data_IF_129093978199
#
_entry.id   IF_129093978199
#
_cell.length_a   1.000
_cell.length_b   1.000
_cell.length_c   1.000
_cell.angle_alpha   90.00
_cell.angle_beta   90.00
_cell.angle_gamma   90.00
#
_symmetry.space_group_name_H-M   'P 1'
#
loop_
_entity.id
_entity.type
_entity.pdbx_description
1 polymer ?
#
# COMPACT_ATOMS: atom_id res chain seq x y z
N UNK A 1 20.31 -14.03 0.11
CA UNK A 1 20.85 -15.65 0.63
C UNK A 1 21.03 -16.18 -0.72
N UNK A 2 22.24 -16.87 -0.78
CA UNK A 2 22.93 -17.47 -2.40
C UNK A 2 21.48 -18.76 -2.35
N UNK A 3 21.67 -19.54 -3.96
CA UNK A 3 21.12 -20.53 -4.47
C UNK A 3 21.27 -21.80 -3.48
N UNK A 4 22.20 -21.96 -3.24
CA UNK A 4 22.65 -23.13 -2.41
C UNK A 4 22.61 -23.13 -0.86
N UNK A 5 22.52 -21.76 -0.48
CA UNK A 5 21.67 -21.65 1.25
C UNK A 5 20.42 -21.57 0.80
N UNK A 6 19.89 -21.23 0.47
CA UNK A 6 18.42 -21.82 -0.11
C UNK A 6 17.78 -23.30 0.23
N UNK A 7 18.87 -23.87 -1.27
CA UNK A 7 18.34 -25.61 -0.79
C UNK A 7 18.44 -25.78 0.30
N UNK A 8 19.95 -26.00 1.36
CA UNK A 8 19.96 -26.19 2.38
C UNK A 8 18.35 -26.34 3.46
N UNK A 9 18.00 -25.21 3.00
CA UNK A 9 16.66 -24.24 3.84
C UNK A 9 15.17 -25.59 3.65
N UNK A 10 15.23 -25.34 2.13
CA UNK A 10 14.45 -25.40 1.39
C UNK A 10 14.69 -26.67 0.51
N UNK A 11 14.61 -27.81 0.35
CA UNK A 11 15.72 -28.67 -0.30
C UNK A 11 14.76 -28.98 -2.10
N UNK A 12 13.42 -29.02 -1.98
CA UNK A 12 12.53 -28.91 -3.07
C UNK A 12 12.38 -27.41 -3.64
N UNK A 13 13.11 -26.62 -3.23
CA UNK A 13 12.87 -25.47 -4.02
C UNK A 13 13.43 -24.96 -5.02
N UNK A 14 12.45 -24.61 -6.20
CA UNK A 14 12.68 -24.31 -8.13
C UNK A 14 13.68 -23.06 -7.90
N UNK A 15 14.59 -23.08 -8.19
CA UNK A 15 16.04 -22.07 -8.83
C UNK A 15 15.80 -21.68 -10.21
N UNK A 16 14.95 -20.56 -10.31
CA UNK A 16 14.96 -20.05 -11.94
C UNK A 16 16.05 -18.92 -11.98
N UNK A 17 16.99 -19.27 -13.02
CA UNK A 17 17.99 -18.16 -13.84
C UNK A 17 17.80 -17.14 -14.18
N UNK A 18 17.70 -15.90 -13.46
CA UNK A 18 17.68 -14.52 -14.33
C UNK A 18 18.42 -14.82 -15.88
N UNK A 19 18.25 -14.81 -17.23
CA UNK A 19 18.44 -14.73 -18.63
C UNK A 19 19.84 -13.62 -18.60
N UNK A 20 21.08 -14.63 -18.98
CA UNK A 20 22.02 -13.70 -19.37
C UNK A 20 21.71 -13.28 -20.47
N UNK A 21 22.42 -11.89 -21.01
CA UNK A 21 22.91 -11.74 -22.36
C UNK A 21 24.33 -10.66 -21.93
N UNK A 22 24.81 -11.32 -23.33
CA UNK A 22 26.66 -10.38 -23.41
C UNK A 22 27.20 -10.61 -21.65
N UNK A 23 27.17 -11.54 -21.28
CA UNK A 23 28.14 -12.18 -20.08
C UNK A 23 27.10 -11.49 -18.53
N UNK A 24 26.43 -11.02 -18.77
CA UNK A 24 25.61 -10.24 -17.35
C UNK A 24 23.94 -10.33 -17.26
N UNK A 25 23.79 -10.25 -16.34
CA UNK A 25 22.04 -10.45 -16.23
C UNK A 25 20.77 -9.75 -16.94
N UNK A 26 20.43 -9.97 -17.83
CA UNK A 26 19.32 -9.48 -18.43
C UNK A 26 17.75 -9.50 -17.84
N UNK A 27 17.43 -8.59 -17.55
CA UNK A 27 16.25 -8.23 -16.77
C UNK A 27 14.94 -7.79 -18.03
N UNK A 28 15.32 -7.57 -19.36
CA UNK A 28 13.95 -6.82 -19.66
C UNK A 28 13.54 -7.99 -19.97
N UNK A 29 12.93 -8.93 -20.08
CA UNK A 29 11.68 -10.05 -19.39
C UNK A 29 10.77 -8.95 -18.12
N UNK A 30 11.31 -8.97 -17.44
CA UNK A 30 10.66 -8.91 -15.98
C UNK A 30 10.39 -7.12 -16.15
N UNK A 31 11.15 -6.60 -16.96
CA UNK A 31 10.44 -5.23 -17.06
C UNK A 31 9.43 -4.39 -17.94
N UNK A 32 9.58 -5.46 -19.09
CA UNK A 32 7.98 -5.78 -20.15
C UNK A 32 7.26 -6.09 -19.29
N UNK A 33 6.97 -6.86 -18.48
CA UNK A 33 6.23 -7.89 -17.72
C UNK A 33 5.63 -6.67 -16.51
N UNK A 34 6.56 -5.88 -16.08
CA UNK A 34 6.39 -4.48 -15.14
C UNK A 34 5.11 -3.59 -16.04
N UNK A 35 6.30 -3.33 -16.90
CA UNK A 35 5.12 -2.39 -17.69
C UNK A 35 3.95 -2.57 -18.41
N UNK A 36 3.79 -3.54 -18.58
CA UNK A 36 2.16 -4.60 -19.07
C UNK A 36 1.25 -4.42 -17.79
N UNK A 37 1.73 -4.35 -16.37
CA UNK A 37 0.93 -3.98 -15.40
C UNK A 37 0.66 -3.10 -14.76
N UNK A 38 1.50 -1.93 -15.16
CA UNK A 38 1.66 -0.56 -15.09
C UNK A 38 0.63 -0.08 -16.10
N UNK A 39 0.68 -0.29 -17.25
CA UNK A 39 -0.55 0.14 -18.39
C UNK A 39 -2.22 0.03 -18.09
N UNK A 40 -2.47 -1.15 -17.12
CA UNK A 40 -3.71 -1.43 -16.91
C UNK A 40 -3.89 -0.96 -15.99
N UNK A 41 -2.81 -0.46 -14.91
CA UNK A 41 -2.75 0.32 -13.36
C UNK A 41 -3.34 1.73 -13.51
N UNK A 42 -2.55 2.33 -14.95
CA UNK A 42 -2.90 3.69 -14.94
C UNK A 42 -4.00 4.23 -16.12
N UNK A 43 -4.85 3.34 -16.02
CA UNK A 43 -6.30 2.83 -16.75
C UNK A 43 -7.23 3.82 -16.08
N UNK A 44 -6.50 3.85 -14.54
CA UNK A 44 -8.31 4.58 -13.48
C UNK A 44 -7.43 6.00 -12.82
N UNK A 45 -5.94 6.30 -13.27
CA UNK A 45 -5.65 7.51 -12.62
C UNK A 45 -3.92 7.86 -12.89
N UNK A 46 -3.60 9.03 -12.46
CA UNK A 46 -2.36 9.25 -12.51
C UNK A 46 -1.17 8.57 -11.94
N UNK A 47 -0.50 8.09 -12.74
CA UNK A 47 0.46 7.17 -12.06
C UNK A 47 1.74 7.65 -12.25
N UNK A 48 2.45 7.09 -11.43
CA UNK A 48 4.08 7.16 -10.91
C UNK A 48 4.73 5.39 -10.43
N UNK A 49 5.92 5.57 -11.67
CA UNK A 49 6.16 3.96 -11.23
C UNK A 49 7.27 4.82 -10.48
N UNK A 50 7.54 3.59 -9.33
CA UNK A 50 8.40 3.62 -8.28
C UNK A 50 9.27 2.84 -8.21
N UNK A 51 9.44 1.56 -8.80
CA UNK A 51 10.36 0.39 -8.91
C UNK A 51 9.63 -0.53 -10.64
N UNK A 52 10.64 -1.72 -10.74
CA UNK A 52 10.15 -2.37 -11.88
C UNK A 52 8.64 -2.95 -11.35
N UNK A 53 8.46 -3.78 -9.94
CA UNK A 53 7.47 -3.34 -9.82
C UNK A 53 6.07 -3.00 -8.88
N UNK A 54 6.05 -1.94 -8.80
CA UNK A 54 5.79 -1.00 -7.65
C UNK A 54 5.75 0.56 -8.39
N UNK A 55 3.89 0.72 -8.17
CA UNK A 55 3.63 2.28 -8.67
C UNK A 55 2.57 2.42 -7.97
N UNK A 56 2.67 4.18 -7.48
CA UNK A 56 2.01 5.14 -6.91
C UNK A 56 0.57 5.80 -8.08
N UNK A 57 -0.68 5.24 -7.95
CA UNK A 57 -1.84 5.87 -8.44
C UNK A 57 -2.72 7.10 -7.58
N UNK A 58 -2.34 8.05 -8.47
CA UNK A 58 -3.61 9.09 -7.76
C UNK A 58 -5.09 8.95 -7.93
N UNK A 59 -5.86 8.34 -7.40
CA UNK A 59 -7.01 7.91 -7.82
C UNK A 59 -8.27 9.50 -7.92
N UNK A 60 -7.96 10.25 -6.79
CA UNK A 60 -8.98 11.53 -6.80
C UNK A 60 -9.75 11.80 -7.69
N UNK A 61 -9.52 12.15 -8.85
CA UNK A 61 -10.65 12.41 -9.98
C UNK A 61 -11.36 11.17 -10.31
N UNK A 62 -11.01 9.94 -10.55
CA UNK A 62 -12.04 8.72 -10.76
C UNK A 62 -12.79 8.35 -9.03
N UNK A 63 -12.68 8.45 -8.07
CA UNK A 63 -13.02 8.64 -6.85
C UNK A 63 -14.19 9.54 -6.86
N UNK A 64 -13.79 10.75 -7.04
CA UNK A 64 -14.78 11.63 -7.16
C UNK A 64 -16.19 11.32 -8.22
N UNK A 65 -15.77 11.18 -9.32
CA UNK A 65 -16.27 10.76 -10.43
C UNK A 65 -17.69 9.62 -10.02
N UNK A 66 -17.25 8.36 -9.47
CA UNK A 66 -17.34 7.17 -8.78
C UNK A 66 -18.18 7.57 -7.77
N UNK A 67 -18.34 8.45 -6.47
CA UNK A 67 -18.93 9.31 -6.01
C UNK A 67 -20.32 9.70 -6.17
N UNK A 68 -19.93 10.30 -7.61
CA UNK A 68 -21.17 11.65 -8.03
C UNK A 68 -21.59 10.52 -8.87
N UNK A 69 -21.16 9.71 -10.10
CA UNK A 69 -22.46 8.89 -10.63
C UNK A 69 -22.91 7.75 -9.96
N UNK A 70 -21.86 7.45 -9.25
CA UNK A 70 -22.76 5.80 -8.72
C UNK A 70 -21.72 5.93 -7.85
N UNK A 71 -21.76 5.97 -6.74
CA UNK A 71 -21.68 6.28 -5.47
C UNK A 71 -22.43 4.87 -4.76
N UNK A 72 -21.46 3.89 -4.14
CA UNK A 72 -21.30 2.60 -3.33
C UNK A 72 -22.48 2.88 -2.27
N UNK A 73 -23.76 3.09 -2.13
CA UNK A 73 -24.98 3.51 -1.27
C UNK A 73 -25.72 1.79 -1.00
N UNK A 74 -25.23 0.72 -1.83
CA UNK A 74 -25.67 -0.37 -0.84
C UNK A 74 -25.10 -1.46 -0.50
N UNK A 75 -24.64 -2.36 0.06
CA UNK A 75 -23.85 -3.13 0.73
C UNK A 75 -24.07 -4.61 -0.62
N UNK A 76 -24.73 -4.96 -1.04
CA UNK A 76 -25.11 -5.56 -2.21
C UNK A 76 -24.60 -5.80 -3.25
N UNK A 77 -24.41 -4.00 -4.34
CA UNK A 77 -23.60 -3.83 -4.73
C UNK A 77 -22.13 -3.67 -4.95
N UNK A 78 -21.87 -3.76 -3.81
CA UNK A 78 -20.11 -3.76 -3.27
C UNK A 78 -19.36 -4.61 -4.29
N UNK A 79 -19.04 -4.75 -4.97
CA UNK A 79 -17.62 -5.75 -5.75
C UNK A 79 -17.20 -6.76 -4.49
N UNK A 80 -17.17 -7.71 -4.60
CA UNK A 80 -16.92 -8.67 -4.23
C UNK A 80 -14.91 -9.07 -3.58
N UNK A 81 -14.56 -8.47 -4.71
CA UNK A 81 -12.60 -8.47 -3.57
C UNK A 81 -12.86 -7.05 -3.41
N UNK A 82 -13.35 -6.02 -3.69
CA UNK A 82 -13.52 -5.17 -2.57
C UNK A 82 -14.28 -5.22 -1.37
N UNK A 83 -14.91 -5.99 -1.07
CA UNK A 83 -15.54 -6.90 0.38
C UNK A 83 -14.58 -7.47 0.91
N UNK A 84 -13.30 -7.78 0.29
CA UNK A 84 -12.21 -8.52 1.04
C UNK A 84 -11.52 -7.82 1.64
N UNK A 85 -11.57 -6.55 1.36
CA UNK A 85 -10.43 -5.84 1.79
C UNK A 85 -10.28 -5.86 3.22
N UNK A 86 -8.65 -5.50 3.51
CA UNK A 86 -8.32 -5.04 4.89
C UNK A 86 -8.59 -3.51 5.71
N UNK A 87 -9.81 -3.51 6.43
CA UNK A 87 -9.84 -1.71 6.62
C UNK A 87 -9.15 -1.81 7.87
N UNK A 88 -7.73 -0.80 8.15
CA UNK A 88 -8.01 -0.95 9.35
C UNK A 88 -9.28 -0.14 10.75
N UNK A 89 -8.99 -0.51 11.91
CA UNK A 89 -9.48 -0.17 12.63
C UNK A 89 -10.90 -0.67 12.59
N UNK A 90 -11.18 -1.76 11.41
CA UNK A 90 -12.22 -1.96 11.89
C UNK A 90 -11.94 -3.84 12.42
N UNK A 91 -13.05 -4.49 13.25
CA UNK A 91 -13.47 -5.83 13.58
C UNK A 91 -12.72 -6.56 12.86
N UNK A 92 -11.75 -7.65 13.37
CA UNK A 92 -10.71 -8.40 12.44
C UNK A 92 -11.89 -10.01 12.83
N UNK A 93 -13.08 -10.07 13.51
CA UNK A 93 -13.67 -11.49 13.41
C UNK A 93 -13.88 -11.71 12.05
N UNK A 94 -13.38 -13.04 11.61
CA UNK A 94 -13.66 -13.28 10.89
C UNK A 94 -14.79 -13.87 10.26
N UNK A 95 -15.60 -14.13 10.79
CA UNK A 95 -17.24 -14.47 10.36
C UNK A 95 -18.23 -13.21 10.07
N UNK A 96 -17.44 -12.21 10.42
CA UNK A 96 -18.28 -10.80 9.85
C UNK A 96 -17.76 -9.76 9.32
N UNK A 97 -16.33 -10.14 8.46
CA UNK A 97 -15.28 -9.18 8.05
C UNK A 97 -16.11 -8.68 7.12
N UNK A 98 -16.52 -9.84 5.72
CA UNK A 98 -17.25 -9.09 4.68
C UNK A 98 -18.04 -8.26 4.74
N UNK A 99 -19.03 -8.31 5.79
CA UNK A 99 -20.32 -7.83 5.71
C UNK A 99 -19.99 -6.42 7.00
N UNK A 100 -18.82 -6.45 7.54
CA UNK A 100 -17.90 -5.21 8.34
C UNK A 100 -17.14 -4.31 7.00
N UNK A 101 -16.52 -4.65 6.42
CA UNK A 101 -16.09 -3.92 5.17
C UNK A 101 -17.45 -3.84 3.75
N UNK A 102 -18.23 -4.26 3.84
CA UNK A 102 -19.37 -3.52 2.91
C UNK A 102 -20.13 -2.53 3.95
N UNK A 103 -20.33 -2.51 4.83
CA UNK A 103 -20.79 -1.25 6.25
C UNK A 103 -19.92 -0.20 5.92
N UNK A 104 -18.54 -0.71 5.78
CA UNK A 104 -17.90 0.98 5.86
C UNK A 104 -17.54 1.39 4.50
N UNK A 105 -17.33 0.38 3.43
CA UNK A 105 -17.56 0.93 2.42
C UNK A 105 -19.01 1.53 1.74
N UNK A 106 -20.03 1.53 2.16
CA UNK A 106 -21.20 2.24 2.34
C UNK A 106 -21.73 3.39 2.92
N UNK A 107 -21.13 3.92 3.67
CA UNK A 107 -21.17 4.46 4.84
C UNK A 107 -21.33 5.44 4.32
N UNK A 108 -22.87 6.27 4.34
CA UNK A 108 -23.63 7.08 3.93
C UNK A 108 -23.08 8.87 5.01
N UNK A 109 -22.95 8.38 6.15
CA UNK A 109 -22.42 9.52 7.32
C UNK A 109 -21.24 9.53 7.14
N UNK A 110 -20.43 8.83 6.90
CA UNK A 110 -19.03 9.09 6.80
C UNK A 110 -18.69 10.26 6.03
N UNK A 111 -17.71 10.62 6.56
CA UNK A 111 -16.60 12.31 5.78
C UNK A 111 -16.31 11.63 4.65
N UNK A 112 -16.46 13.04 3.79
CA UNK A 112 -16.07 13.27 2.47
C UNK A 112 -14.66 12.05 1.83
N UNK A 113 -13.53 12.37 3.14
CA UNK A 113 -12.20 11.98 2.34
C UNK A 113 -12.60 10.31 2.34
N UNK A 114 -13.47 9.87 4.00
CA UNK A 114 -13.69 8.77 3.78
C UNK A 114 -14.53 7.71 2.76
N UNK A 115 -15.22 8.54 2.18
CA UNK A 115 -16.05 8.09 1.38
C UNK A 115 -15.40 8.24 -0.27
N UNK A 116 -14.00 9.34 -0.39
CA UNK A 116 -13.40 9.34 -1.24
C UNK A 116 -12.26 7.77 -1.14
N UNK A 117 -12.63 7.62 0.09
CA UNK A 117 -11.14 6.25 0.19
C UNK A 117 -11.81 5.37 -0.19
N UNK A 118 -13.20 5.12 0.35
CA UNK A 118 -13.97 3.95 -0.21
C UNK A 118 -14.35 3.69 -1.88
N UNK A 119 -14.66 4.48 -2.39
CA UNK A 119 -14.53 4.55 -3.72
C UNK A 119 -13.12 3.81 -4.41
N UNK A 120 -12.08 4.36 -3.44
CA UNK A 120 -10.93 4.32 -4.33
C UNK A 120 -10.33 2.84 -4.14
N UNK A 121 -10.90 2.34 -2.65
CA UNK A 121 -10.87 0.93 -2.53
C UNK A 121 -11.23 0.38 -3.64
N UNK A 122 -12.48 0.39 -4.06
CA UNK A 122 -13.36 -0.52 -4.92
C UNK A 122 -12.71 -0.46 -6.23
N UNK A 123 -11.92 0.63 -6.62
CA UNK A 123 -11.00 1.14 -7.81
C UNK A 123 -10.13 0.23 -7.89
N UNK A 124 -9.58 0.47 -7.02
CA UNK A 124 -8.37 -0.81 -6.79
C UNK A 124 -8.50 -2.17 -6.77
N UNK A 125 -9.56 -2.70 -6.31
CA UNK A 125 -9.50 -3.93 -6.07
C UNK A 125 -10.49 -4.74 -7.81
N UNK A 126 -11.09 -3.50 -8.54
CA UNK A 126 -11.50 -3.58 -10.32
C UNK A 126 -10.12 -3.78 -10.46
N UNK A 127 -9.02 -3.01 -10.34
CA UNK A 127 -7.91 -3.12 -11.33
C UNK A 127 -7.22 -4.20 -10.80
N UNK A 128 -7.00 -4.37 -9.57
CA UNK A 128 -6.49 -5.63 -9.10
C UNK A 128 -6.87 -7.14 -9.94
N UNK A 129 -7.94 -6.94 -10.07
CA UNK A 129 -8.51 -8.51 -10.60
C UNK A 129 -8.19 -8.20 -12.03
N UNK A 130 -8.55 -7.13 -12.74
CA UNK A 130 -7.92 -6.65 -14.09
C UNK A 130 -6.72 -7.09 -14.46
N UNK A 131 -5.94 -6.89 -13.62
CA UNK A 131 -4.40 -7.45 -13.41
C UNK A 131 -4.39 -8.69 -13.71
N UNK A 132 -5.32 -9.22 -13.10
CA UNK A 132 -4.92 -10.63 -12.70
C UNK A 132 -5.41 -11.42 -13.68
N UNK A 133 -6.34 -11.07 -14.77
CA UNK A 133 -7.21 -11.38 -15.62
C UNK A 133 -6.13 -11.52 -16.80
N UNK A 134 -5.60 -10.21 -17.12
CA UNK A 134 -4.92 -9.96 -18.28
C UNK A 134 -3.40 -10.18 -18.17
N UNK A 135 -2.61 -10.37 -17.07
CA UNK A 135 -1.82 -10.85 -16.84
C UNK A 135 -0.58 -12.06 -16.25
N UNK A 136 -1.89 -12.56 -15.41
CA UNK A 136 -1.72 -13.68 -14.34
C UNK A 136 -1.15 -13.37 -13.36
N UNK A 137 -0.73 -12.29 -12.94
CA UNK A 137 -0.13 -11.63 -12.01
C UNK A 137 -0.97 -11.06 -11.01
N UNK A 138 -0.99 -11.68 -9.26
CA UNK A 138 -1.14 -11.14 -8.66
C UNK A 138 -0.32 -9.53 -7.73
N UNK A 139 -1.32 -9.12 -7.45
CA UNK A 139 -0.65 -7.96 -6.82
C UNK A 139 -1.51 -7.64 -5.28
N UNK A 140 -0.90 -6.65 -4.75
CA UNK A 140 -0.91 -6.24 -2.84
C UNK A 140 -1.08 -5.11 -3.27
N UNK A 141 -2.27 -4.04 -2.71
CA UNK A 141 -2.17 -2.92 -2.42
C UNK A 141 -2.44 -2.07 -1.43
N UNK A 142 -2.17 -0.73 -1.22
CA UNK A 142 -2.55 -0.28 -0.13
C UNK A 142 -2.85 1.52 -0.53
N UNK A 143 -4.08 1.69 0.09
CA UNK A 143 -4.78 2.48 -0.14
C UNK A 143 -5.13 3.76 1.07
N UNK A 144 -4.78 5.02 0.69
CA UNK A 144 -4.28 6.09 1.59
C UNK A 144 -4.67 7.38 1.28
N UNK A 145 -4.91 8.24 1.56
CA UNK A 145 -4.43 9.86 1.44
C UNK A 145 -2.99 10.17 1.38
N UNK A 146 -2.44 9.14 1.11
CA UNK A 146 -1.00 9.88 0.84
C UNK A 146 0.17 8.73 0.54
N UNK A 147 0.98 8.93 -0.57
CA UNK A 147 2.51 8.20 -0.62
C UNK A 147 2.37 6.95 0.51
N UNK A 148 3.10 7.67 1.50
CA UNK A 148 4.27 7.19 2.45
C UNK A 148 3.09 6.15 3.59
N UNK A 149 1.64 6.46 3.70
CA UNK A 149 0.93 5.19 4.20
C UNK A 149 0.06 4.65 3.09
N UNK A 150 0.13 4.50 1.84
CA UNK A 150 -0.69 3.76 1.30
C UNK A 150 0.94 2.55 0.78
N UNK A 151 2.12 3.21 0.59
CA UNK A 151 3.43 2.23 1.32
C UNK A 151 3.40 1.47 2.16
N UNK A 152 3.03 1.86 3.43
CA UNK A 152 3.33 1.31 4.72
C UNK A 152 2.25 0.27 4.31
N UNK A 153 0.77 0.17 4.17
CA UNK A 153 0.07 -0.93 4.46
C UNK A 153 -0.34 -1.50 3.64
N UNK A 154 0.47 -1.31 2.10
CA UNK A 154 0.48 -2.05 0.90
C UNK A 154 1.29 -3.47 0.87
N UNK A 155 2.07 -3.20 2.64
CA UNK A 155 3.05 -4.59 2.95
C UNK A 155 2.33 -5.49 4.19
N UNK A 156 1.35 -4.80 4.59
CA UNK A 156 0.73 -5.41 5.84
C UNK A 156 -0.34 -6.39 5.88
N UNK A 157 -0.58 -6.76 4.71
CA UNK A 157 -1.06 -8.13 4.22
C UNK A 157 -1.39 -8.66 2.98
N UNK A 158 0.04 -8.77 2.48
CA UNK A 158 0.57 -9.96 1.46
C UNK A 158 0.62 -10.94 1.63
N UNK A 159 0.26 -11.83 0.51
CA UNK A 159 0.44 -11.92 -0.92
C UNK A 159 -1.21 -11.56 -1.11
N UNK A 160 -1.31 -11.29 -2.48
CA UNK A 160 -2.48 -10.70 -2.96
C UNK A 160 -3.90 -10.05 -1.98
N UNK A 161 -3.76 -9.56 -1.46
CA UNK A 161 -4.58 -8.37 -0.68
C UNK A 161 -4.41 -7.15 -0.85
N UNK A 162 -5.78 -5.78 -0.11
CA UNK A 162 -5.76 -4.89 -0.09
C UNK A 162 -5.63 -4.49 1.54
N UNK A 163 -5.16 -3.34 1.35
CA UNK A 163 -5.18 -2.36 3.03
C UNK A 163 -5.96 -1.28 2.38
N UNK A 164 -6.69 -0.55 3.56
CA UNK A 164 -7.38 0.59 3.25
C UNK A 164 -6.82 1.21 4.62
N UNK A 165 -6.26 2.72 5.14
CA UNK A 165 -6.02 3.49 5.77
C UNK A 165 -6.87 4.35 6.31
N UNK A 166 -8.24 3.98 6.93
CA UNK A 166 -8.92 5.39 7.44
C UNK A 166 -8.41 6.33 7.91
N UNK A 167 -8.68 7.55 8.10
CA UNK A 167 -7.97 9.06 8.61
C UNK A 167 -7.88 8.68 10.33
N UNK A 168 -9.09 7.90 10.36
CA UNK A 168 -9.57 7.56 12.07
C UNK A 168 -8.13 6.59 12.82
N UNK A 169 -7.76 5.66 11.89
CA UNK A 169 -6.71 4.76 12.33
C UNK A 169 -5.42 5.01 12.16
N UNK A 170 -5.18 6.33 11.48
CA UNK A 170 -3.62 6.97 11.35
C UNK A 170 -2.80 6.88 12.45
N UNK A 171 -3.45 7.67 13.65
CA UNK A 171 -2.56 7.62 14.67
C UNK A 171 -2.64 6.43 15.27
N UNK A 172 -3.51 5.71 15.71
CA UNK A 172 -3.18 4.09 16.13
C UNK A 172 -2.14 3.15 15.30
N UNK A 173 -2.24 3.62 14.04
CA UNK A 173 -1.00 3.05 12.76
C UNK A 173 0.12 3.40 13.55
N UNK A 174 0.28 4.72 13.43
CA UNK A 174 1.97 5.10 13.50
C UNK A 174 2.32 5.11 14.87
N UNK A 175 1.44 5.11 16.20
CA UNK A 175 1.95 5.49 17.39
C UNK A 175 2.91 3.82 17.74
N UNK A 176 2.67 3.12 17.56
CA UNK A 176 3.28 1.43 17.17
C UNK A 176 4.38 1.69 16.27
N UNK A 177 4.31 2.37 15.32
CA UNK A 177 4.85 1.88 14.39
C UNK A 177 6.43 2.31 14.40
N UNK A 178 7.61 1.20 14.04
CA UNK A 178 9.14 1.44 14.88
C UNK A 178 9.78 2.47 13.66
N UNK A 179 10.35 3.72 13.70
CA UNK A 179 10.80 4.70 13.17
C UNK A 179 11.46 4.22 12.18
N UNK A 180 12.22 2.94 12.17
CA UNK A 180 13.04 2.64 10.72
C UNK A 180 11.83 2.19 9.79
N UNK A 181 10.93 1.43 9.90
CA UNK A 181 10.30 0.46 9.03
C UNK A 181 9.12 2.50 8.31
N UNK A 182 9.12 3.25 8.76
CA UNK A 182 8.66 4.26 8.22
C UNK A 182 9.66 4.53 6.56
N UNK A 183 8.37 4.99 5.14
CA UNK A 183 9.10 5.12 3.97
C UNK A 183 10.40 6.76 4.32
N UNK A 184 11.50 6.16 3.64
CA UNK A 184 12.74 7.21 3.91
C UNK A 184 13.82 7.15 4.99
N UNK A 185 12.78 6.59 6.54
CA UNK A 185 13.35 6.80 7.70
C UNK A 185 14.42 5.08 8.26
N UNK A 186 14.62 4.52 6.80
CA UNK A 186 15.31 3.09 7.46
C UNK A 186 16.61 2.87 7.26
N UNK A 187 17.31 4.43 6.89
CA UNK A 187 18.70 4.10 6.38
C UNK A 187 18.92 5.03 7.89
N UNK A 188 20.31 5.79 7.57
CA UNK A 188 21.00 6.84 8.81
C UNK A 188 19.71 7.77 9.64
N UNK A 189 19.24 8.56 8.79
CA UNK A 189 18.01 9.88 9.19
C UNK A 189 17.49 8.77 10.44
N UNK A 190 17.16 7.49 10.73
CA UNK A 190 16.33 6.91 10.95
C UNK A 190 16.59 6.07 12.27
N UNK A 191 18.29 6.27 12.24
CA UNK A 191 19.55 5.86 13.09
C UNK A 191 19.57 6.65 13.84
N UNK A 192 19.88 7.98 13.58
CA UNK A 192 19.53 9.55 14.23
C UNK A 192 18.88 10.13 14.93
N UNK A 193 17.20 9.71 14.44
CA UNK A 193 16.56 9.60 15.24
C UNK A 193 15.95 8.92 16.78
N UNK A 194 16.88 7.87 16.63
CA UNK A 194 17.26 6.63 17.46
C UNK A 194 18.25 7.52 18.33
N UNK A 195 19.48 7.58 18.15
CA UNK A 195 20.22 8.14 19.02
C UNK A 195 20.48 9.10 19.14
N UNK A 196 20.05 10.07 18.89
CA UNK A 196 20.00 11.55 19.08
C UNK A 196 18.56 12.30 20.29
N UNK A 197 17.97 11.23 19.39
CA UNK A 197 16.42 11.88 20.02
C UNK A 197 15.44 10.65 21.32
N UNK A 198 16.10 9.40 20.83
CA UNK A 198 15.85 8.60 21.44
C UNK A 198 14.27 7.34 21.30
N UNK A 199 14.10 8.20 20.32
CA UNK A 199 12.72 7.79 19.40
C UNK A 199 13.09 6.81 18.83
N UNK A 200 11.63 5.52 19.25
CA UNK A 200 11.79 4.27 18.98
C UNK A 200 10.36 3.69 18.03
N UNK A 201 9.50 4.97 17.65
CA UNK A 201 8.57 4.95 17.19
C UNK A 201 7.96 5.90 16.41
N UNK A 202 7.10 6.32 15.79
CA UNK A 202 6.71 7.48 15.08
C UNK A 202 5.55 7.88 15.88
N UNK A 203 5.33 6.97 17.37
CA UNK A 203 4.18 7.76 18.25
C UNK A 203 5.32 8.67 18.98
N UNK A 204 6.54 8.19 19.30
CA UNK A 204 7.53 8.91 19.99
C UNK A 204 8.01 10.35 19.40
N UNK A 205 7.86 10.32 18.27
CA UNK A 205 8.05 11.63 17.19
C UNK A 205 7.43 12.68 17.12
N UNK A 206 6.23 12.65 17.70
CA UNK A 206 4.87 13.40 18.06
C UNK A 206 4.98 14.40 19.10
N UNK A 207 5.73 13.97 19.97
CA UNK A 207 6.53 14.53 21.44
C UNK A 207 7.28 15.84 21.50
N UNK A 208 7.82 15.95 20.22
CA UNK A 208 8.64 16.94 19.59
C UNK A 208 7.77 17.52 18.82
N UNK A 209 8.39 19.17 19.05
CA UNK A 209 7.67 20.37 18.08
C UNK A 209 9.12 20.38 16.63
N UNK A 210 7.74 21.32 15.56
CA UNK A 210 8.19 20.99 14.22
C UNK A 210 9.71 21.88 14.13
N UNK A 211 9.59 22.93 15.09
CA UNK A 211 10.57 23.76 15.34
C UNK A 211 11.85 22.95 15.81
N UNK A 212 11.71 22.29 16.78
CA UNK A 212 12.64 21.53 17.33
C UNK A 212 13.38 20.32 16.28
N UNK A 213 12.59 19.78 15.23
CA UNK A 213 12.78 18.77 14.15
C UNK A 213 13.45 19.16 13.83
N UNK A 214 12.76 21.17 13.30
CA UNK A 214 13.76 21.47 12.05
C UNK A 214 15.48 21.80 12.33
N UNK A 215 15.38 22.40 13.52
CA UNK A 215 17.12 22.65 14.44
C UNK A 215 17.89 21.65 13.93
N UNK A 216 17.65 20.59 14.45
CA UNK A 216 18.09 19.45 14.55
C UNK A 216 18.10 18.70 12.64
N UNK A 217 17.62 18.58 12.18
CA UNK A 217 17.44 17.92 10.99
C UNK A 217 17.63 18.88 9.70
N UNK A 218 17.20 20.54 10.05
CA UNK A 218 16.87 21.48 8.35
C UNK A 218 15.33 21.67 8.34
N UNK A 219 15.47 22.49 7.82
CA UNK A 219 14.18 22.89 7.60
C UNK A 219 13.12 21.93 6.71
N UNK A 220 13.92 21.38 5.86
CA UNK A 220 12.82 20.41 4.67
C UNK A 220 13.04 19.07 5.78
N UNK A 221 13.34 18.71 6.38
CA UNK A 221 13.32 17.18 6.96
C UNK A 221 12.72 16.77 7.96
N UNK A 222 13.02 18.23 9.35
CA UNK A 222 12.24 18.51 10.11
C UNK A 222 11.04 18.98 10.30
#
# INVERSE_FOLDING_TARGET
MRGDEAKRVCPGINLVQVPVARGKANLNLYRSAGAEVVAILASKGKCERASIDEVYLDLTDAAKEMLLQAPPDSPEGIFMEAAKSNILGLPADASEKEKNVRAWLCQSEADYQDKLLACGAIIVAQLRVRVLEETQFTCSAGIAHNKMLAKLVSGMYKPAQQTVVPSSSVQDLLASLPVKKMKQLGGKLGSSLQDDLGVETIGDLLSFTEEKLQEQYGVNTG
#
